data_IF_239693555653
#
_entry.id   IF_239693555653
#
_cell.length_a   1.000
_cell.length_b   1.000
_cell.length_c   1.000
_cell.angle_alpha   90.00
_cell.angle_beta   90.00
_cell.angle_gamma   90.00
#
_symmetry.space_group_name_H-M   'P 1'
#
loop_
_entity.id
_entity.type
_entity.pdbx_description
1 polymer ?
#
# COMPACT_ATOMS: atom_id res chain seq x y z
N UNK A 1 39.67 -27.15 27.06
CA UNK A 1 40.07 -26.72 27.22
C UNK A 1 38.48 -26.18 27.14
N UNK A 2 38.42 -25.69 26.71
CA UNK A 2 37.86 -24.93 26.80
C UNK A 2 37.08 -24.33 25.94
N UNK A 3 36.92 -24.57 25.80
CA UNK A 3 36.48 -23.91 25.07
C UNK A 3 35.78 -23.74 25.02
N UNK A 4 35.62 -23.95 25.10
CA UNK A 4 34.51 -23.53 25.00
C UNK A 4 34.18 -22.57 24.79
N UNK A 5 34.12 -22.05 24.55
CA UNK A 5 33.59 -21.66 24.62
C UNK A 5 33.19 -21.11 24.33
N UNK A 6 32.76 -20.79 23.52
CA UNK A 6 32.56 -20.41 23.17
C UNK A 6 31.76 -19.87 22.89
N UNK A 7 31.44 -20.13 22.90
CA UNK A 7 30.54 -20.17 22.16
C UNK A 7 29.97 -19.36 22.32
N UNK A 8 30.28 -18.65 22.20
CA UNK A 8 28.82 -18.42 22.33
C UNK A 8 28.02 -18.09 22.04
N UNK A 9 28.83 -17.46 21.72
CA UNK A 9 28.19 -16.82 21.59
C UNK A 9 27.26 -16.36 21.27
N UNK A 10 27.49 -16.37 20.31
CA UNK A 10 26.63 -16.13 20.45
C UNK A 10 26.06 -15.58 19.77
N UNK A 11 25.82 -15.97 19.75
CA UNK A 11 24.61 -15.95 19.14
C UNK A 11 24.03 -15.12 19.82
N UNK A 12 24.11 -14.85 19.71
CA UNK A 12 23.17 -14.10 20.05
C UNK A 12 23.28 -13.31 19.72
N UNK A 13 23.25 -13.33 19.08
CA UNK A 13 23.29 -12.32 17.84
C UNK A 13 21.88 -12.30 17.59
N UNK A 14 21.86 -12.42 17.52
CA UNK A 14 21.17 -12.49 17.02
C UNK A 14 19.99 -12.25 16.89
N UNK A 15 20.04 -12.19 17.15
CA UNK A 15 19.23 -11.89 17.37
C UNK A 15 19.21 -11.32 16.84
N UNK A 16 18.54 -10.93 17.22
CA UNK A 16 17.87 -10.19 17.69
C UNK A 16 17.61 -8.69 16.51
N UNK A 17 17.71 -9.06 16.03
CA UNK A 17 17.48 -7.69 15.79
C UNK A 17 17.16 -7.83 14.61
N UNK A 18 16.99 -8.50 14.03
CA UNK A 18 16.61 -8.21 13.06
C UNK A 18 15.16 -8.10 13.19
N UNK A 19 14.37 -8.63 13.93
CA UNK A 19 13.36 -8.78 14.65
C UNK A 19 12.19 -6.89 14.06
N UNK A 20 12.34 -6.27 14.79
CA UNK A 20 11.96 -5.69 14.86
C UNK A 20 11.97 -4.34 13.37
N UNK A 21 12.62 -4.55 12.60
CA UNK A 21 12.71 -3.45 11.94
C UNK A 21 12.14 -3.35 10.62
N UNK A 22 10.77 -3.74 10.78
CA UNK A 22 9.64 -3.46 9.78
C UNK A 22 9.63 -1.84 9.16
N UNK A 23 9.88 -1.39 8.21
CA UNK A 23 9.82 -0.04 7.90
C UNK A 23 8.36 0.26 6.69
N UNK A 24 8.52 0.65 6.50
CA UNK A 24 7.81 1.36 4.94
C UNK A 24 7.90 0.34 3.56
N UNK A 25 9.48 0.54 3.81
CA UNK A 25 10.61 -0.13 2.42
C UNK A 25 10.04 -1.70 2.60
N UNK A 26 9.40 -1.97 3.62
CA UNK A 26 9.28 -3.41 3.43
C UNK A 26 7.66 -3.74 3.14
N UNK A 27 6.97 -3.27 3.13
CA UNK A 27 5.22 -3.30 2.49
C UNK A 27 5.44 -4.15 1.31
N UNK A 28 4.66 -5.13 0.95
CA UNK A 28 4.05 -5.99 -0.06
C UNK A 28 4.36 -5.04 -1.04
N UNK A 29 4.35 -5.37 -2.24
CA UNK A 29 4.29 -4.71 -3.58
C UNK A 29 3.49 -5.23 -4.17
N UNK A 30 2.31 -4.42 -4.99
CA UNK A 30 1.14 -5.07 -5.03
C UNK A 30 1.02 -4.10 -6.55
N UNK A 31 -0.14 -5.02 -7.34
CA UNK A 31 0.32 -4.38 -8.65
C UNK A 31 -1.43 -4.04 -8.77
N UNK A 32 -2.14 -3.56 -9.55
CA UNK A 32 -3.06 -2.89 -9.44
C UNK A 32 -4.36 -3.99 -9.22
N UNK A 33 -4.26 -4.96 -10.26
CA UNK A 33 -4.98 -6.09 -10.36
C UNK A 33 -4.51 -6.88 -9.38
N UNK A 34 -3.63 -7.13 -8.82
CA UNK A 34 -3.56 -8.17 -7.03
C UNK A 34 -3.99 -7.53 -6.26
N UNK A 35 -4.26 -6.30 -6.10
CA UNK A 35 -5.15 -5.84 -5.36
C UNK A 35 -6.64 -5.87 -5.16
N UNK A 36 -7.28 -6.14 -6.34
CA UNK A 36 -8.61 -6.62 -6.82
C UNK A 36 -8.65 -7.92 -6.39
N UNK A 37 -7.61 -8.86 -6.59
CA UNK A 37 -7.64 -10.03 -6.42
C UNK A 37 -7.65 -10.87 -5.29
N UNK A 38 -7.21 -9.68 -4.46
CA UNK A 38 -6.47 -10.38 -3.18
C UNK A 38 -7.00 -9.68 -2.20
N UNK A 39 -7.78 -8.45 -2.68
CA UNK A 39 -9.07 -7.93 -1.70
C UNK A 39 -9.17 -7.93 -0.47
N UNK A 40 -9.79 -9.66 -0.17
CA UNK A 40 -10.24 -9.98 0.90
C UNK A 40 -9.10 -10.39 1.96
N UNK A 41 -7.68 -10.47 1.75
CA UNK A 41 -6.48 -11.00 2.12
C UNK A 41 -5.72 -9.54 2.87
N UNK A 42 -5.64 -8.58 1.64
CA UNK A 42 -5.33 -7.46 1.96
C UNK A 42 -6.04 -6.71 3.29
N UNK A 43 -7.31 -7.08 2.55
CA UNK A 43 -8.30 -5.49 3.70
C UNK A 43 -7.50 -5.65 5.14
N UNK A 44 -7.13 -4.18 5.17
CA UNK A 44 -6.34 -3.58 6.87
C UNK A 44 -5.46 -3.53 6.84
N UNK A 45 -4.39 -3.72 5.52
CA UNK A 45 -3.09 -3.92 5.83
C UNK A 45 -2.50 -3.14 5.06
N UNK A 46 -1.40 -2.67 4.92
CA UNK A 46 -0.44 -1.46 4.30
C UNK A 46 0.12 -1.99 2.80
N UNK A 47 -0.27 -1.20 2.31
CA UNK A 47 0.86 -2.36 0.82
C UNK A 47 1.22 -0.97 -0.16
N UNK A 48 2.18 -0.91 -0.90
CA UNK A 48 3.06 -0.31 -1.92
C UNK A 48 2.55 -0.28 -3.28
N UNK A 49 1.57 0.42 -4.05
CA UNK A 49 1.76 0.19 -5.31
C UNK A 49 2.41 1.58 -6.09
N UNK A 50 2.85 0.94 -7.43
CA UNK A 50 3.19 2.19 -8.11
C UNK A 50 2.18 2.25 -9.60
N UNK A 51 2.23 3.66 -10.23
CA UNK A 51 1.39 3.58 -11.42
C UNK A 51 1.18 4.74 -11.83
N UNK A 52 0.46 5.04 -12.45
CA UNK A 52 0.35 6.56 -13.30
C UNK A 52 -1.14 6.82 -12.69
N UNK A 53 -0.97 8.19 -12.48
CA UNK A 53 -2.44 8.64 -12.32
C UNK A 53 -3.19 9.70 -12.94
N UNK A 54 -4.15 8.98 -13.50
CA UNK A 54 -5.06 9.43 -14.37
C UNK A 54 -6.43 10.03 -14.81
N UNK A 55 -6.69 10.02 -13.15
CA UNK A 55 -7.73 11.17 -12.83
C UNK A 55 -7.56 11.31 -11.64
N UNK A 56 -7.96 12.71 -11.03
CA UNK A 56 -7.89 13.61 -10.08
C UNK A 56 -9.09 14.30 -9.45
N UNK A 57 -9.95 13.85 -8.23
CA UNK A 57 -10.64 14.33 -7.63
C UNK A 57 -10.01 15.54 -6.13
N UNK A 58 -10.01 16.38 -6.35
CA UNK A 58 -9.23 17.11 -4.93
C UNK A 58 -10.24 17.71 -4.05
N UNK A 59 -10.13 17.58 -2.76
CA UNK A 59 -10.94 18.18 -2.15
C UNK A 59 -12.56 17.47 -2.03
N UNK A 60 -12.22 16.31 -1.78
CA UNK A 60 -13.78 15.77 -1.76
C UNK A 60 -13.99 15.09 -0.54
N UNK A 61 -14.54 15.90 0.63
CA UNK A 61 -15.06 15.11 1.89
C UNK A 61 -13.26 15.67 2.56
N UNK A 62 -13.00 16.23 2.52
CA UNK A 62 -11.52 16.46 3.37
C UNK A 62 -10.32 15.85 2.39
N UNK A 63 -10.62 15.05 1.36
CA UNK A 63 -10.07 14.29 0.87
C UNK A 63 -9.44 14.19 -0.17
N UNK A 64 -8.27 13.63 -0.99
CA UNK A 64 -8.20 14.19 -2.52
C UNK A 64 -8.55 12.62 -3.36
N UNK A 65 -8.87 12.39 -3.78
CA UNK A 65 -9.16 10.71 -4.91
C UNK A 65 -8.36 10.79 -6.15
N UNK A 66 -7.95 9.82 -6.18
CA UNK A 66 -6.65 9.56 -7.32
C UNK A 66 -6.80 8.16 -7.73
N UNK A 67 -7.22 8.14 -9.07
CA UNK A 67 -7.00 7.27 -10.22
C UNK A 67 -5.62 6.85 -10.69
N UNK A 68 -5.44 5.51 -10.17
CA UNK A 68 -4.45 4.77 -10.79
C UNK A 68 -4.48 3.88 -11.63
N UNK A 69 -3.67 3.89 -12.65
CA UNK A 69 -3.59 2.80 -13.11
C UNK A 69 -1.68 2.45 -13.44
N UNK A 70 -1.68 0.83 -13.76
CA UNK A 70 -0.37 0.68 -13.58
C UNK A 70 -0.15 -0.65 -14.92
N UNK A 71 -0.94 -0.57 -15.56
CA UNK A 71 -1.16 -1.71 -16.90
C UNK A 71 -1.33 -2.81 -16.67
N UNK A 72 -1.37 -3.08 -15.36
CA UNK A 72 -2.72 -4.61 -15.11
C UNK A 72 -4.05 -4.46 -14.85
N UNK A 73 -4.35 -5.77 -15.15
CA UNK A 73 -6.36 -6.01 -15.08
C UNK A 73 -6.98 -5.55 -16.10
N UNK A 74 -8.00 -5.64 -16.14
CA UNK A 74 -8.99 -5.64 -17.31
C UNK A 74 -10.11 -4.47 -17.24
N UNK A 75 -10.77 -4.17 -17.23
CA UNK A 75 -11.92 -3.60 -17.34
C UNK A 75 -12.77 -3.65 -16.13
N UNK A 76 -12.42 -2.98 -15.09
CA UNK A 76 -13.09 -3.11 -13.63
C UNK A 76 -11.70 -3.56 -12.48
N UNK A 77 -10.70 -3.83 -13.13
CA UNK A 77 -9.75 -4.11 -12.15
C UNK A 77 -8.38 -3.76 -12.25
N UNK A 78 -8.41 -2.77 -13.79
CA UNK A 78 -7.40 -1.95 -13.81
C UNK A 78 -7.00 -0.11 -13.69
N UNK A 79 -7.88 0.15 -13.07
CA UNK A 79 -8.17 1.10 -12.22
C UNK A 79 -8.72 1.27 -10.33
N UNK A 80 -7.25 1.66 -9.84
CA UNK A 80 -7.71 1.91 -8.26
C UNK A 80 -7.66 3.44 -7.56
N UNK A 81 -8.32 3.53 -6.52
CA UNK A 81 -8.70 4.90 -6.09
C UNK A 81 -7.83 5.00 -5.21
N UNK A 82 -7.07 5.89 -4.74
CA UNK A 82 -6.03 6.17 -3.48
C UNK A 82 -6.89 7.91 -3.13
N UNK A 83 -7.02 7.81 -1.44
CA UNK A 83 -7.64 9.22 -1.40
C UNK A 83 -6.47 9.34 -0.37
N UNK A 84 -5.88 10.59 -0.52
CA UNK A 84 -4.40 11.11 0.24
C UNK A 84 -4.87 12.36 0.80
N UNK A 85 -4.17 12.95 1.57
CA UNK A 85 -4.25 14.34 2.17
C UNK A 85 -3.14 14.92 0.70
N UNK A 86 -2.39 14.17 0.33
CA UNK A 86 -1.53 14.83 -1.19
C UNK A 86 -1.84 14.88 -2.21
N UNK A 87 -1.20 15.30 -2.87
CA UNK A 87 -2.48 15.11 -4.48
C UNK A 87 -1.22 15.38 -5.56
N UNK A 88 -1.64 14.72 -6.88
CA UNK A 88 -0.59 14.75 -8.11
C UNK A 88 -1.20 15.41 -9.26
N UNK A 89 -0.42 15.53 -10.50
CA UNK A 89 -1.24 15.47 -11.61
C UNK A 89 -1.55 14.46 -12.63
N UNK A 90 -2.69 14.28 -13.57
CA UNK A 90 -2.87 13.13 -14.18
C UNK A 90 -1.43 13.14 -14.74
N UNK A 91 -1.20 11.99 -15.36
CA UNK A 91 -0.04 11.74 -15.88
C UNK A 91 1.45 11.42 -15.16
N UNK A 92 1.48 12.12 -14.14
CA UNK A 92 2.35 11.63 -12.91
C UNK A 92 2.96 10.21 -12.76
N UNK A 93 3.58 9.79 -12.71
CA UNK A 93 3.82 8.38 -12.07
C UNK A 93 4.58 8.41 -10.83
N UNK A 94 3.78 7.72 -10.07
CA UNK A 94 3.80 7.78 -8.20
C UNK A 94 4.01 6.44 -8.25
N UNK A 95 4.07 6.21 -6.74
CA UNK A 95 4.24 5.68 -5.59
C UNK A 95 3.70 5.67 -4.91
N UNK A 96 2.97 4.71 -4.42
CA UNK A 96 1.83 5.22 -2.99
C UNK A 96 2.03 4.31 -1.86
N UNK A 97 2.28 4.52 -0.42
CA UNK A 97 1.96 3.58 0.32
C UNK A 97 0.51 3.62 0.79
N UNK A 98 -0.34 2.52 1.04
CA UNK A 98 -1.63 3.07 1.21
C UNK A 98 -1.85 1.55 2.13
N UNK A 99 -2.80 2.02 2.87
CA UNK A 99 -4.01 1.54 3.59
C UNK A 99 -5.06 0.18 2.52
N UNK A 100 -5.05 -0.77 2.79
CA UNK A 100 -6.00 -1.47 1.62
C UNK A 100 -7.59 -1.58 2.49
N UNK A 101 -8.69 -0.93 2.29
CA UNK A 101 -10.08 -0.83 2.78
C UNK A 101 -11.16 -1.24 2.14
N UNK A 102 -11.70 -2.56 2.40
CA UNK A 102 -12.84 -3.05 1.81
C UNK A 102 -14.20 -2.65 2.04
N UNK A 103 -15.03 -2.40 1.29
CA UNK A 103 -16.27 -2.27 1.82
C UNK A 103 -16.53 -0.94 1.83
N UNK A 104 -15.95 0.11 1.35
CA UNK A 104 -15.42 1.39 2.25
C UNK A 104 -16.95 2.08 1.43
N UNK A 105 -18.32 2.57 2.41
CA UNK A 105 -18.89 3.46 1.86
C UNK A 105 -19.04 4.57 2.40
N UNK A 106 -18.79 6.19 1.96
CA UNK A 106 -18.30 7.08 2.46
C UNK A 106 -19.38 7.88 2.31
N UNK A 107 -21.25 7.85 1.71
CA UNK A 107 -21.83 8.09 1.65
C UNK A 107 -22.30 9.01 0.48
N UNK A 108 -23.83 9.42 0.18
CA UNK A 108 -23.94 10.08 -1.03
C UNK A 108 -23.59 9.29 -2.12
N UNK A 109 -23.71 7.98 -2.50
CA UNK A 109 -23.41 7.26 -4.16
C UNK A 109 -21.79 6.47 -3.53
N UNK A 110 -21.12 7.26 -2.54
CA UNK A 110 -19.58 7.13 -3.00
C UNK A 110 -19.14 5.68 -2.03
N UNK A 111 -19.17 4.60 -2.70
CA UNK A 111 -19.21 3.41 -2.06
C UNK A 111 -18.26 2.32 -2.86
N UNK A 112 -17.10 1.69 -2.19
CA UNK A 112 -16.05 1.24 -2.92
C UNK A 112 -16.16 -0.31 -2.81
N UNK A 113 -15.73 -1.38 -3.46
CA UNK A 113 -15.82 -2.63 -3.01
C UNK A 113 -14.35 -2.90 -2.15
N UNK A 114 -12.79 -2.11 -3.05
CA UNK A 114 -11.89 -1.72 -2.19
C UNK A 114 -11.27 -0.14 -2.59
N UNK A 115 -10.68 0.11 -2.08
CA UNK A 115 -10.16 1.44 -2.05
C UNK A 115 -8.89 1.37 -1.43
N UNK A 116 -7.89 2.33 -1.61
CA UNK A 116 -6.07 2.69 -1.04
C UNK A 116 -6.77 3.63 -0.14
N UNK A 117 -6.39 3.74 1.03
CA UNK A 117 -6.80 4.92 1.65
C UNK A 117 -5.27 5.09 2.81
N UNK A 118 -5.59 6.34 3.49
CA UNK A 118 -3.85 7.25 4.25
C UNK A 118 -2.64 7.64 3.01
N UNK A 119 -3.21 7.35 2.06
CA UNK A 119 -1.82 7.43 1.00
C UNK A 119 -0.92 8.08 0.95
N UNK A 120 0.34 7.67 1.15
CA UNK A 120 1.47 8.49 1.06
C UNK A 120 2.65 8.45 -0.58
N UNK A 121 2.13 9.46 -1.12
CA UNK A 121 2.85 9.62 -2.44
C UNK A 121 4.47 9.70 -2.33
N UNK A 122 5.06 9.30 -2.57
CA UNK A 122 6.02 9.46 -3.00
C UNK A 122 6.77 9.83 -4.40
#
# INVERSE_FOLDING_TARGET
MNKNIIAATLAAIVAFAPVSQLQAADLPVKTVEQVFAQQAELSGKHIHISGEVVKVNNGIMGKNFLHIQDGSGAEGTNDIIVTSQQTANVGDKVEVDALVTTNRDFGMGYSYAVILEEGKLK
#
